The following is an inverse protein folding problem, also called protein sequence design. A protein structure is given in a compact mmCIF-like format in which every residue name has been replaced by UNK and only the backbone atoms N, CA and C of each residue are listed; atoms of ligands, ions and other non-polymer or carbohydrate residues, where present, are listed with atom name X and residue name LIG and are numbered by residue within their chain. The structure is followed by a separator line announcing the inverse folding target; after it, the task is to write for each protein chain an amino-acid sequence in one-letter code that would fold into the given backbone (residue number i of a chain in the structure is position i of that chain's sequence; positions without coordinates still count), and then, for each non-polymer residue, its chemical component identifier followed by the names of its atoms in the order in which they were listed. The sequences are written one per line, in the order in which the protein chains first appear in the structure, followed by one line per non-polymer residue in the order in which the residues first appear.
data_IF_571939349854
#
_entry.id   IF_571939349854
#
_cell.length_a   1.000
_cell.length_b   1.000
_cell.length_c   1.000
_cell.angle_alpha   90.00
_cell.angle_beta   90.00
_cell.angle_gamma   90.00
#
_symmetry.space_group_name_H-M   'P 1'
#
loop_
_entity.id
_entity.type
_entity.pdbx_description
1 polymer ?
#
# COMPACT_ATOMS: atom_id res chain seq x y z
N UNK A 1 17.17 33.67 9.04
CA UNK A 1 17.80 32.62 9.01
C UNK A 1 18.33 32.59 10.41
N UNK A 2 17.73 31.89 11.08
CA UNK A 2 17.71 32.54 12.32
C UNK A 2 18.61 31.52 13.44
N UNK A 3 18.77 30.22 12.94
CA UNK A 3 19.30 29.15 13.77
C UNK A 3 21.17 29.98 14.28
N UNK A 4 21.99 30.22 13.32
CA UNK A 4 22.87 30.34 13.42
C UNK A 4 23.72 32.16 13.57
N UNK A 5 24.45 32.06 14.58
CA UNK A 5 25.13 33.44 14.94
C UNK A 5 27.02 33.56 14.27
N UNK A 6 27.33 34.32 14.59
CA UNK A 6 28.75 34.66 14.68
C UNK A 6 29.36 33.56 15.75
N UNK A 7 29.98 32.26 15.71
CA UNK A 7 30.70 31.87 17.13
C UNK A 7 31.61 32.92 17.85
N UNK A 8 32.09 33.61 17.37
CA UNK A 8 32.97 34.43 18.34
C UNK A 8 32.43 35.64 18.94
N UNK A 9 31.66 36.16 18.04
CA UNK A 9 31.30 37.62 19.16
C UNK A 9 29.84 37.43 19.29
N UNK A 10 29.00 35.91 18.76
CA UNK A 10 27.06 35.82 19.10
C UNK A 10 26.82 36.66 18.71
N UNK A 11 26.98 37.63 17.63
CA UNK A 11 25.96 38.44 16.63
C UNK A 11 25.69 37.39 15.58
N UNK A 12 23.98 37.76 15.70
CA UNK A 12 22.89 37.44 14.57
C UNK A 12 22.74 38.69 13.30
N UNK A 13 23.07 39.81 13.70
CA UNK A 13 22.91 40.77 12.62
C UNK A 13 23.70 41.06 11.40
N UNK A 14 24.60 40.60 11.54
CA UNK A 14 25.82 40.60 10.16
C UNK A 14 25.36 40.48 9.11
N UNK A 15 25.75 41.15 8.26
CA UNK A 15 25.57 41.60 6.45
C UNK A 15 25.84 40.20 6.04
N UNK A 16 27.00 39.56 6.29
CA UNK A 16 27.25 38.14 6.08
C UNK A 16 28.10 37.67 6.77
N UNK A 17 28.08 36.04 6.15
CA UNK A 17 28.50 35.39 7.05
C UNK A 17 28.92 34.48 6.29
N UNK A 18 30.40 33.52 7.26
CA UNK A 18 31.25 32.21 6.51
C UNK A 18 31.35 31.14 7.59
N UNK A 19 31.08 30.19 6.97
CA UNK A 19 31.46 28.68 7.55
C UNK A 19 33.29 28.46 7.35
N UNK A 20 33.84 27.95 7.97
CA UNK A 20 35.43 27.65 8.07
C UNK A 20 35.08 25.78 7.75
N UNK A 21 36.37 25.25 7.08
CA UNK A 21 36.29 23.79 6.64
C UNK A 21 36.57 23.00 8.15
N UNK A 22 36.46 23.66 9.50
CA UNK A 22 36.74 23.19 10.50
C UNK A 22 34.81 23.78 11.25
N UNK A 23 34.18 24.22 10.61
CA UNK A 23 32.70 24.12 10.96
C UNK A 23 32.17 25.11 11.91
N UNK A 24 33.45 25.92 11.98
CA UNK A 24 32.79 27.36 12.96
C UNK A 24 32.12 28.31 12.10
N UNK A 25 31.21 28.97 12.43
CA UNK A 25 30.33 29.96 11.36
C UNK A 25 31.29 31.30 12.49
N UNK A 26 31.09 32.35 11.07
CA UNK A 26 32.22 33.77 11.76
C UNK A 26 31.61 34.75 10.84
N UNK A 27 31.11 36.15 10.98
CA UNK A 27 30.48 37.22 10.64
C UNK A 27 31.89 37.77 9.80
N UNK A 28 31.62 38.61 8.54
CA UNK A 28 32.99 39.32 8.22
C UNK A 28 33.95 39.99 9.46
N UNK A 29 33.07 40.25 9.72
CA UNK A 29 34.02 41.29 10.95
C UNK A 29 34.94 40.27 11.84
N UNK A 30 34.64 39.52 11.96
CA UNK A 30 35.53 38.30 13.30
C UNK A 30 36.81 37.49 11.76
N UNK A 31 36.29 37.38 11.07
CA UNK A 31 37.45 36.92 10.02
C UNK A 31 38.75 37.62 9.54
N UNK A 32 39.38 37.76 10.36
CA UNK A 32 40.69 38.81 10.50
C UNK A 32 42.34 38.02 9.23
N UNK A 33 41.96 36.67 8.70
CA UNK A 33 43.32 35.76 8.78
C UNK A 33 42.44 34.54 8.21
N UNK A 34 43.66 33.82 7.42
CA UNK A 34 43.07 32.56 7.22
C UNK A 34 43.39 31.59 8.46
N UNK A 35 42.98 31.91 10.13
CA UNK A 35 43.17 31.20 10.92
C UNK A 35 41.94 31.59 11.40
N UNK A 36 41.38 30.41 11.96
CA UNK A 36 39.95 30.31 12.80
C UNK A 36 40.06 30.88 14.23
N UNK A 37 39.12 32.02 14.76
CA UNK A 37 39.02 32.73 15.79
C UNK A 37 38.93 31.62 16.72
N UNK A 38 38.31 30.49 16.54
CA UNK A 38 37.72 29.87 17.34
C UNK A 38 38.51 28.80 17.65
N UNK A 39 38.92 27.97 17.20
CA UNK A 39 39.92 26.69 17.44
C UNK A 39 41.65 26.92 17.11
N UNK A 40 41.84 28.19 16.78
CA UNK A 40 43.37 28.28 15.74
C UNK A 40 43.62 27.53 14.90
N UNK A 41 42.83 26.84 14.43
CA UNK A 41 43.12 26.06 13.08
C UNK A 41 43.84 26.62 11.82
N UNK A 42 44.28 26.64 10.91
CA UNK A 42 44.12 27.24 9.85
C UNK A 42 43.28 26.61 8.76
N UNK A 43 42.53 27.91 8.44
CA UNK A 43 40.95 27.17 7.96
C UNK A 43 40.51 28.57 6.44
N UNK A 44 40.34 27.53 5.60
CA UNK A 44 39.46 28.05 4.32
C UNK A 44 37.97 28.50 4.74
N UNK A 45 37.67 29.47 4.35
CA UNK A 45 35.89 30.39 4.64
C UNK A 45 35.42 29.83 3.69
N UNK A 46 34.22 29.54 3.84
CA UNK A 46 32.97 29.74 2.60
C UNK A 46 32.02 30.06 2.58
N UNK A 47 31.84 31.35 2.13
CA UNK A 47 30.64 32.10 2.47
C UNK A 47 29.06 31.90 2.47
N UNK A 48 28.60 31.88 3.50
CA UNK A 48 26.97 31.55 3.52
C UNK A 48 26.11 32.64 2.84
N UNK A 49 25.87 32.26 1.52
CA UNK A 49 24.78 32.67 0.65
C UNK A 49 24.01 31.84 -0.32
N UNK A 50 23.39 32.73 -1.21
CA UNK A 50 22.56 31.56 -2.15
C UNK A 50 23.50 30.74 -3.10
N UNK A 51 24.32 31.78 -3.77
CA UNK A 51 24.90 30.84 -4.60
C UNK A 51 25.79 29.99 -4.12
N UNK A 52 26.14 29.28 -3.19
CA UNK A 52 26.55 28.15 -2.52
C UNK A 52 26.29 26.74 -3.32
N UNK A 53 27.07 25.79 -3.40
CA UNK A 53 26.89 24.62 -4.29
C UNK A 53 25.61 23.94 -3.77
N UNK A 54 24.92 23.28 -4.35
CA UNK A 54 23.89 22.67 -3.71
C UNK A 54 23.99 21.62 -2.39
N UNK A 55 25.14 20.91 -2.44
CA UNK A 55 25.62 19.99 -1.37
C UNK A 55 25.41 20.69 -0.16
N UNK A 56 27.01 21.98 -0.47
CA UNK A 56 27.52 23.17 0.50
C UNK A 56 25.62 23.51 1.42
N UNK A 57 24.90 24.13 0.51
CA UNK A 57 23.67 25.04 0.85
C UNK A 57 22.57 23.75 1.71
N UNK A 58 22.86 22.20 1.62
CA UNK A 58 21.90 21.54 1.97
C UNK A 58 21.81 22.02 4.15
N UNK A 59 22.88 22.10 4.25
CA UNK A 59 22.90 22.18 6.04
C UNK A 59 22.92 23.52 6.19
N UNK A 60 22.33 24.66 5.51
CA UNK A 60 22.00 25.69 6.07
C UNK A 60 20.20 25.79 5.57
N UNK A 61 20.00 25.16 4.95
CA UNK A 61 18.42 24.76 4.60
C UNK A 61 17.64 24.46 6.16
N UNK A 62 16.54 24.78 5.85
CA UNK A 62 15.73 24.39 7.27
C UNK A 62 15.16 22.56 7.15
N UNK A 63 15.73 22.13 8.06
CA UNK A 63 15.31 21.04 8.20
C UNK A 63 13.98 20.66 8.12
N UNK A 64 13.02 21.29 8.56
CA UNK A 64 11.49 20.90 8.39
C UNK A 64 11.21 21.07 7.24
N UNK A 65 11.93 21.78 6.48
CA UNK A 65 11.70 22.00 5.02
C UNK A 65 12.13 20.96 4.24
N UNK A 66 12.81 20.32 4.58
CA UNK A 66 14.12 19.18 3.88
C UNK A 66 12.89 17.54 4.11
N UNK A 67 12.63 17.81 5.68
CA UNK A 67 12.18 16.28 5.86
C UNK A 67 10.69 16.43 4.98
N UNK A 68 9.56 17.94 5.21
CA UNK A 68 8.75 17.94 4.36
C UNK A 68 8.90 17.76 2.52
N UNK A 69 9.80 18.28 2.09
CA UNK A 69 10.03 18.03 0.83
C UNK A 69 10.13 16.74 0.11
N UNK A 70 11.27 15.44 1.31
CA UNK A 70 10.74 15.01 1.06
C UNK A 70 9.94 13.60 1.39
N UNK A 71 8.97 13.91 2.28
CA UNK A 71 7.81 13.09 2.63
C UNK A 71 6.82 13.47 1.71
N UNK A 72 6.84 14.40 0.91
CA UNK A 72 5.74 14.67 -0.13
C UNK A 72 6.26 13.97 -1.52
N UNK A 73 7.54 13.56 -1.68
CA UNK A 73 7.97 12.60 -2.62
C UNK A 73 7.94 11.66 -2.28
N UNK A 74 7.66 10.56 -0.98
CA UNK A 74 7.37 9.36 -0.66
C UNK A 74 5.42 9.30 -0.47
N UNK A 75 4.90 10.06 -0.23
CA UNK A 75 3.59 9.83 -0.66
C UNK A 75 2.93 10.01 -1.99
N UNK A 76 3.86 10.41 -3.01
CA UNK A 76 3.80 10.22 -4.21
C UNK A 76 3.91 8.71 -4.58
N UNK A 77 4.78 8.16 -4.40
CA UNK A 77 5.74 6.84 -4.69
C UNK A 77 4.32 5.71 -3.92
N UNK A 78 3.96 6.25 -2.49
CA UNK A 78 2.90 5.21 -2.26
C UNK A 78 1.61 5.29 -2.64
N UNK A 79 1.41 6.31 -3.19
CA UNK A 79 -0.18 6.53 -3.50
C UNK A 79 -0.17 6.02 -4.87
N UNK A 80 1.04 5.77 -5.44
CA UNK A 80 1.14 5.01 -7.23
C UNK A 80 1.14 3.51 -6.90
N UNK A 81 2.09 3.41 -5.77
CA UNK A 81 1.63 1.75 -5.51
C UNK A 81 0.43 1.23 -4.77
N UNK A 82 -0.31 2.18 -4.01
CA UNK A 82 -1.55 1.55 -3.91
C UNK A 82 -2.74 1.39 -5.00
N UNK A 83 -2.35 2.55 -6.06
CA UNK A 83 -3.04 2.73 -7.22
C UNK A 83 -3.12 1.50 -7.98
N UNK A 84 -1.82 1.03 -8.11
CA UNK A 84 -1.51 -0.56 -8.56
C UNK A 84 -1.75 -1.68 -7.99
N UNK A 85 -1.58 -1.46 -6.58
CA UNK A 85 -2.99 -2.65 -6.08
C UNK A 85 -3.90 -2.84 -6.27
N UNK A 86 -4.78 -1.64 -6.00
CA UNK A 86 -6.24 -1.50 -6.23
C UNK A 86 -6.44 -1.48 -7.87
N UNK A 87 -5.88 -1.85 -8.59
CA UNK A 87 -5.76 -2.02 -9.92
C UNK A 87 -6.23 -3.86 -10.26
N UNK A 88 -4.99 -4.32 -9.74
CA UNK A 88 -4.93 -6.00 -9.41
C UNK A 88 -6.07 -6.04 -9.00
N UNK A 89 -6.58 -5.95 -7.51
CA UNK A 89 -7.31 -6.07 -6.66
C UNK A 89 -9.03 -6.39 -7.47
N UNK A 90 -9.10 -4.64 -8.37
CA UNK A 90 -10.32 -5.20 -8.97
C UNK A 90 -10.30 -5.62 -10.24
N UNK A 91 -9.10 -6.42 -10.91
CA UNK A 91 -9.10 -7.30 -11.77
C UNK A 91 -9.41 -8.64 -11.19
N UNK A 92 -9.22 -8.99 -10.17
CA UNK A 92 -9.13 -10.37 -9.64
C UNK A 92 -10.46 -10.06 -9.40
N UNK A 93 -11.27 -9.29 -8.51
CA UNK A 93 -12.66 -9.28 -8.28
C UNK A 93 -13.44 -9.51 -9.30
N UNK A 94 -12.71 -9.07 -10.69
CA UNK A 94 -14.11 -8.90 -11.79
C UNK A 94 -14.11 -10.40 -12.55
N UNK A 95 -12.87 -10.72 -12.21
CA UNK A 95 -12.94 -12.15 -13.15
C UNK A 95 -13.30 -13.10 -11.75
N UNK A 96 -13.00 -13.33 -10.54
CA UNK A 96 -14.17 -13.64 -9.44
C UNK A 96 -15.72 -13.91 -9.77
N UNK A 97 -16.35 -12.58 -10.48
CA UNK A 97 -17.71 -12.44 -10.06
C UNK A 97 -18.39 -12.80 -11.69
N UNK A 98 -17.07 -12.91 -12.44
CA UNK A 98 -17.63 -13.67 -13.81
C UNK A 98 -17.65 -15.37 -13.91
N UNK A 99 -16.65 -16.02 -12.64
CA UNK A 99 -16.76 -16.85 -12.93
C UNK A 99 -18.06 -17.77 -12.09
N UNK A 100 -18.31 -16.96 -11.09
CA UNK A 100 -19.54 -17.09 -10.27
C UNK A 100 -20.52 -17.49 -11.11
N UNK A 101 -21.14 -16.25 -12.19
CA UNK A 101 -22.20 -16.05 -12.14
C UNK A 101 -21.79 -17.08 -13.72
N UNK A 102 -21.23 -18.07 -14.19
CA UNK A 102 -21.31 -18.71 -15.07
C UNK A 102 -21.21 -20.07 -14.14
N UNK A 103 -20.47 -20.29 -13.08
CA UNK A 103 -21.48 -21.53 -12.53
C UNK A 103 -22.51 -21.61 -11.98
N UNK A 104 -23.73 -20.21 -11.76
CA UNK A 104 -24.88 -20.37 -11.17
C UNK A 104 -25.73 -20.87 -12.73
N UNK A 105 -25.19 -20.24 -14.06
CA UNK A 105 -25.61 -20.35 -15.41
C UNK A 105 -25.59 -21.50 -15.48
N UNK A 106 -24.33 -22.89 -15.35
CA UNK A 106 -24.01 -23.82 -15.56
C UNK A 106 -25.20 -25.17 -14.88
N UNK A 107 -25.17 -24.22 -13.43
CA UNK A 107 -25.75 -24.97 -11.98
C UNK A 107 -27.42 -25.18 -12.80
N UNK A 108 -28.13 -24.38 -12.97
CA UNK A 108 -29.57 -23.72 -13.33
C UNK A 108 -29.79 -24.69 -14.66
N UNK A 109 -28.91 -24.68 -15.81
CA UNK A 109 -28.87 -25.41 -16.72
C UNK A 109 -29.12 -27.55 -16.45
N UNK A 110 -27.99 -27.87 -15.40
CA UNK A 110 -28.28 -28.85 -14.95
C UNK A 110 -29.58 -29.41 -14.00
N UNK A 111 -29.65 -28.36 -13.25
CA UNK A 111 -31.11 -28.65 -12.75
C UNK A 111 -32.06 -28.58 -13.75
N UNK A 112 -32.18 -27.84 -14.95
CA UNK A 112 -33.30 -28.17 -15.86
C UNK A 112 -33.56 -29.38 -16.77
N UNK A 113 -31.91 -29.87 -17.25
CA UNK A 113 -32.17 -30.67 -17.56
C UNK A 113 -32.46 -32.27 -17.21
N UNK A 114 -32.24 -32.20 -15.48
CA UNK A 114 -32.37 -33.40 -15.20
C UNK A 114 -33.65 -33.48 -14.39
N UNK A 115 -34.42 -32.21 -14.35
CA UNK A 115 -35.96 -31.46 -14.83
C UNK A 115 -36.75 -32.64 -15.72
N UNK A 116 -36.23 -32.57 -16.70
CA UNK A 116 -37.09 -33.05 -18.04
C UNK A 116 -36.70 -34.39 -18.19
N UNK A 117 -35.34 -35.17 -17.80
CA UNK A 117 -35.28 -37.19 -17.71
C UNK A 117 -36.11 -37.43 -16.83
N UNK A 118 -36.76 -37.01 -15.79
CA UNK A 118 -37.81 -37.91 -14.91
C UNK A 118 -38.57 -38.42 -15.74
N UNK A 119 -38.95 -39.56 -15.20
CA UNK A 119 -40.06 -40.36 -16.18
C UNK A 119 -41.64 -39.87 -15.49
N UNK A 120 -42.74 -39.81 -16.47
CA UNK A 120 -43.85 -39.23 -16.14
C UNK A 120 -44.36 -40.65 -15.35
N UNK A 121 -44.74 -40.46 -14.35
CA UNK A 121 -45.45 -42.04 -13.75
C UNK A 121 -46.74 -41.93 -14.42
N UNK A 122 -47.05 -42.91 -15.41
CA UNK A 122 -48.00 -43.65 -16.16
C UNK A 122 -48.64 -44.20 -14.87
N UNK A 123 -50.12 -43.46 -14.29
CA UNK A 123 -50.96 -43.74 -13.43
C UNK A 123 -51.58 -44.70 -14.16
N UNK A 124 -51.65 -46.11 -13.55
CA UNK A 124 -52.64 -47.17 -14.14
C UNK A 124 -53.78 -46.62 -14.07
N UNK A 125 -55.04 -47.02 -15.01
CA UNK A 125 -56.20 -46.34 -15.02
C UNK A 125 -57.01 -46.86 -13.92
N UNK A 126 -57.55 -46.38 -12.86
CA UNK A 126 -58.27 -46.39 -11.44
C UNK A 126 -59.76 -47.34 -12.05
N UNK A 127 -59.78 -48.52 -11.60
CA UNK A 127 -61.23 -49.69 -11.80
C UNK A 127 -61.89 -49.32 -10.35
N UNK A 128 -62.97 -48.77 -11.02
CA UNK A 128 -64.39 -48.49 -9.56
C UNK A 128 -64.64 -49.82 -9.07
N UNK A 129 -64.23 -50.00 -7.66
CA UNK A 129 -64.37 -50.88 -6.49
C UNK A 129 -65.79 -50.50 -5.59
N UNK A 130 -66.63 -51.07 -5.95
CA UNK A 130 -68.24 -50.94 -5.76
C UNK A 130 -67.54 -51.23 -4.02
N UNK A 131 -67.98 -50.50 -3.00
CA UNK A 131 -68.17 -50.96 -1.64
C UNK A 131 -69.52 -50.80 -0.88
N UNK A 132 -69.86 -52.02 -0.16
CA UNK A 132 -70.97 -52.07 0.15
C UNK A 132 -71.32 -51.33 1.39
N UNK A 133 -72.64 -51.02 1.67
CA UNK A 133 -73.51 -50.47 1.76
C UNK A 133 -73.52 -50.66 3.59
N UNK A 134 -73.54 -50.63 4.97
CA UNK A 134 -73.79 -50.58 6.10
C UNK A 134 -74.06 -49.26 7.01
N UNK A 135 -74.84 -49.21 7.51
CA UNK A 135 -76.32 -48.84 8.34
C UNK A 135 -75.21 -47.26 9.55
N UNK A 136 -76.70 -46.46 9.39
CA UNK A 136 -76.79 -45.52 10.21
C UNK A 136 -76.76 -45.44 11.69
N UNK A 137 -75.35 -44.59 12.76
CA UNK A 137 -75.93 -44.31 13.63
C UNK A 137 -75.00 -43.00 14.58
N UNK A 138 -75.20 -42.34 15.44
CA UNK A 138 -75.81 -41.37 15.99
C UNK A 138 -75.20 -40.18 16.83
N UNK A 139 -75.86 -38.95 16.19
CA UNK A 139 -75.11 -38.09 17.50
C UNK A 139 -74.09 -37.13 17.35
N UNK A 140 -73.55 -35.78 16.69
CA UNK A 140 -73.43 -34.49 17.68
C UNK A 140 -72.18 -34.37 17.90
N UNK A 141 -71.77 -33.16 18.04
CA UNK A 141 -70.31 -32.93 18.27
C UNK A 141 -69.54 -31.96 19.12
N UNK A 142 -68.60 -31.48 19.19
CA UNK A 142 -67.95 -30.28 19.33
C UNK A 142 -66.16 -30.76 18.97
N UNK A 143 -65.86 -28.89 18.91
CA UNK A 143 -64.74 -27.75 19.53
C UNK A 143 -63.27 -27.72 18.66
N UNK A 144 -63.47 -26.84 18.37
CA UNK A 144 -62.27 -26.36 17.80
C UNK A 144 -61.28 -25.98 18.57
N UNK A 145 -59.55 -26.18 18.70
CA UNK A 145 -59.14 -25.50 19.35
C UNK A 145 -57.71 -25.13 18.32
N UNK A 146 -57.60 -23.75 17.68
CA UNK A 146 -56.17 -23.46 17.39
C UNK A 146 -54.99 -23.89 18.53
N UNK A 147 -54.06 -23.58 18.27
CA UNK A 147 -52.97 -23.08 18.67
C UNK A 147 -51.33 -24.37 18.39
N UNK A 148 -50.29 -23.85 17.88
CA UNK A 148 -49.39 -22.74 17.77
C UNK A 148 -48.12 -22.74 17.18
N UNK A 149 -47.91 -21.95 16.69
CA UNK A 149 -46.48 -22.16 15.66
C UNK A 149 -45.25 -22.11 16.14
N UNK A 150 -43.74 -22.12 15.69
CA UNK A 150 -42.77 -23.35 15.73
C UNK A 150 -41.74 -22.06 16.19
N UNK A 151 -40.59 -22.83 16.78
CA UNK A 151 -39.51 -22.49 17.02
C UNK A 151 -37.91 -23.48 16.25
N UNK A 152 -37.02 -22.79 15.76
CA UNK A 152 -36.22 -23.20 14.79
C UNK A 152 -35.36 -23.93 15.55
N UNK A 153 -34.25 -24.88 15.05
CA UNK A 153 -32.72 -24.94 15.39
C UNK A 153 -31.93 -25.15 13.94
N UNK A 154 -30.87 -24.96 13.16
CA UNK A 154 -30.17 -24.78 11.95
C UNK A 154 -28.96 -25.70 12.51
N UNK A 155 -28.33 -26.21 11.66
CA UNK A 155 -26.85 -26.79 11.68
C UNK A 155 -26.68 -27.68 10.69
N UNK A 156 -25.61 -27.29 9.10
CA UNK A 156 -25.32 -28.20 8.63
C UNK A 156 -23.68 -28.14 9.08
N UNK A 157 -23.25 -29.09 8.19
CA UNK A 157 -21.56 -29.34 8.66
C UNK A 157 -20.91 -28.81 7.50
N UNK A 158 -19.48 -28.64 7.38
CA UNK A 158 -18.15 -28.00 6.84
C UNK A 158 -18.12 -29.55 6.84
N UNK A 159 -16.76 -28.94 5.31
CA UNK A 159 -15.38 -29.86 4.59
C UNK A 159 -14.98 -29.29 4.03
N UNK A 160 -13.70 -29.09 4.41
CA UNK A 160 -12.71 -28.71 3.40
C UNK A 160 -12.20 -29.60 2.21
N UNK A 161 -11.38 -28.88 1.23
CA UNK A 161 -10.23 -29.80 0.56
C UNK A 161 -9.93 -28.47 -0.26
N UNK A 162 -8.43 -28.53 -0.13
CA UNK A 162 -7.26 -28.11 -0.81
C UNK A 162 -6.69 -28.61 -2.12
N UNK A 163 -6.17 -28.50 -3.11
CA UNK A 163 -5.38 -29.04 -4.61
C UNK A 163 -4.87 -27.58 -5.07
N UNK A 164 -3.22 -27.96 -5.16
CA UNK A 164 -2.92 -26.73 -6.13
C UNK A 164 -2.85 -27.50 -7.53
N UNK A 165 -2.40 -26.40 -8.42
CA UNK A 165 -2.26 -26.80 -9.71
C UNK A 165 -1.06 -25.81 -10.03
N UNK A 166 0.17 -26.62 -10.38
CA UNK A 166 1.26 -26.25 -11.13
C UNK A 166 1.18 -25.88 -12.86
N UNK A 167 1.35 -24.64 -12.83
CA UNK A 167 1.51 -24.99 -14.71
C UNK A 167 2.90 -23.66 -15.17
N UNK A 168 4.02 -24.21 -15.22
CA UNK A 168 4.82 -23.13 -16.06
C UNK A 168 4.61 -22.58 -17.48
N UNK A 169 4.70 -21.52 -17.72
CA UNK A 169 5.55 -21.24 -19.00
C UNK A 169 6.06 -19.61 -18.90
N UNK A 170 6.88 -20.27 -20.47
CA UNK A 170 8.58 -19.38 -20.12
C UNK A 170 8.54 -17.96 -20.44
N UNK A 171 9.38 -17.11 -20.44
CA UNK A 171 10.04 -16.33 -21.26
C UNK A 171 9.16 -15.45 -22.18
N UNK A 172 9.11 -13.57 -21.33
CA UNK A 172 9.92 -12.58 -22.31
C UNK A 172 10.85 -12.39 -21.71
N UNK A 173 11.85 -11.92 -22.17
CA UNK A 173 12.94 -11.28 -22.12
C UNK A 173 12.85 -9.77 -21.98
N UNK A 174 13.77 -9.15 -21.23
CA UNK A 174 13.32 -7.42 -21.65
C UNK A 174 15.17 -7.51 -21.86
N UNK A 175 15.74 -6.39 -22.91
CA UNK A 175 16.63 -6.30 -22.69
C UNK A 175 17.58 -4.73 -21.82
N UNK A 176 18.45 -5.38 -21.16
CA UNK A 176 18.99 -4.45 -20.18
C UNK A 176 19.83 -3.72 -20.88
N UNK A 177 19.97 -2.41 -21.06
CA UNK A 177 21.17 -1.10 -21.25
C UNK A 177 20.54 0.16 -21.11
N UNK A 178 20.69 0.13 -20.17
CA UNK A 178 20.90 1.92 -20.18
C UNK A 178 22.23 2.09 -19.10
N UNK A 179 23.26 2.23 -19.67
CA UNK A 179 24.58 3.09 -19.48
C UNK A 179 24.27 3.88 -18.30
N UNK A 180 24.31 4.15 -17.23
CA UNK A 180 24.14 5.19 -16.12
C UNK A 180 25.81 5.96 -16.39
N UNK A 181 25.96 7.06 -16.92
CA UNK A 181 27.15 7.87 -16.48
C UNK A 181 27.48 8.06 -15.20
N UNK A 182 28.90 7.38 -14.95
CA UNK A 182 29.41 7.48 -13.07
C UNK A 182 29.90 9.12 -13.54
N UNK A 183 29.01 9.76 -12.63
CA UNK A 183 29.22 10.68 -11.72
C UNK A 183 30.58 10.93 -11.05
N UNK A 184 31.59 11.25 -11.78
CA UNK A 184 33.10 11.91 -11.52
C UNK A 184 32.51 12.63 -9.54
N UNK A 185 32.83 11.95 -9.30
CA UNK A 185 32.78 12.83 -7.32
C UNK A 185 34.24 13.46 -7.57
N UNK A 186 34.25 14.59 -8.18
CA UNK A 186 35.13 15.91 -7.81
C UNK A 186 35.53 16.19 -6.12
N UNK A 187 36.61 15.87 -5.72
CA UNK A 187 36.63 16.05 -4.42
C UNK A 187 36.14 17.30 -3.73
N UNK A 188 35.16 17.27 -2.94
CA UNK A 188 34.91 18.86 -2.50
C UNK A 188 35.48 19.40 -1.50
N UNK A 189 36.17 20.38 -2.12
CA UNK A 189 37.07 20.98 -1.09
C UNK A 189 36.66 21.68 0.70
N UNK A 190 35.13 21.65 0.84
CA UNK A 190 34.43 21.86 2.04
C UNK A 190 33.79 20.87 2.29
N UNK A 191 34.62 19.66 2.17
CA UNK A 191 33.71 18.33 3.08
C UNK A 191 33.90 19.03 4.51
N UNK A 192 33.00 19.51 5.11
CA UNK A 192 32.89 19.53 6.45
C UNK A 192 33.38 18.36 7.30
N UNK A 193 34.50 18.04 7.97
CA UNK A 193 35.19 17.28 8.50
C UNK A 193 34.68 16.92 10.20
N UNK A 194 33.75 17.75 10.21
CA UNK A 194 32.56 17.56 11.24
C UNK A 194 31.21 16.82 10.97
N UNK A 195 31.10 16.62 9.35
CA UNK A 195 30.04 15.76 9.18
C UNK A 195 29.57 14.69 8.67
N UNK A 196 31.37 14.30 8.38
CA UNK A 196 31.40 12.74 8.03
C UNK A 196 31.08 11.50 8.75
N UNK A 197 29.85 11.59 8.91
CA UNK A 197 29.55 9.86 9.44
C UNK A 197 28.00 10.15 9.20
N UNK A 198 27.82 9.70 7.72
CA UNK A 198 26.56 8.54 7.69
C UNK A 198 26.63 8.85 6.07
N UNK A 199 27.33 7.50 5.64
CA UNK A 199 27.27 7.25 3.91
C UNK A 199 25.78 6.95 4.20
N UNK A 200 24.56 7.86 3.37
CA UNK A 200 23.59 7.46 3.11
C UNK A 200 23.49 6.71 1.17
N UNK A 201 24.01 5.11 1.51
CA UNK A 201 23.71 4.28 0.66
C UNK A 201 22.25 4.29 0.21
N UNK A 202 21.78 5.31 -0.73
CA UNK A 202 20.46 5.16 -1.42
C UNK A 202 20.40 3.20 -2.03
N UNK A 203 19.44 2.54 -1.10
CA UNK A 203 19.49 1.40 -1.72
C UNK A 203 19.02 1.19 -3.09
N UNK A 204 19.43 1.15 -4.04
CA UNK A 204 19.82 0.99 -5.20
C UNK A 204 18.77 -0.52 -5.42
N UNK A 205 17.30 -0.15 -5.38
CA UNK A 205 16.55 -1.44 -6.74
C UNK A 205 16.09 -0.86 -7.75
#
# INVERSE_FOLDING_TARGET
MDWFHCNQCFTKTASKFAVSNCGHICCEACIKSKQCSICGASCSYLAITDEMKPQEKVFFKDPVKLIQSRLEHVSQIAIFQQTQMEGVTAHFKRKSAELERRLKEVTEQGYSTQRMSLPVAVTSPVTPRQRPVSHIGSAEPHRWARDRGPTFNLHTPGSAMSISSHSSLHEYRTPTSFSTPTRTQTPNVFQFQYMGGLPVQSPRH
#
